data_IF_257096617872
#
_entry.id   IF_257096617872
#
_cell.length_a   1.000
_cell.length_b   1.000
_cell.length_c   1.000
_cell.angle_alpha   90.00
_cell.angle_beta   90.00
_cell.angle_gamma   90.00
#
_symmetry.space_group_name_H-M   'P 1'
#
loop_
_entity.id
_entity.type
_entity.pdbx_description
1 polymer ?
#
# COMPACT_ATOMS: atom_id res chain seq x y z
N UNK A 1 -9.16 -0.72 0.36
CA UNK A 1 -8.16 -0.35 1.32
C UNK A 1 -8.86 0.11 2.63
N UNK A 2 -9.78 1.30 2.74
CA UNK A 2 -10.00 1.84 4.29
C UNK A 2 -10.68 0.74 4.96
N UNK A 3 -11.19 -0.54 4.70
CA UNK A 3 -11.63 -1.67 5.43
C UNK A 3 -10.76 -2.70 6.16
N UNK A 4 -9.18 -2.27 5.16
CA UNK A 4 -8.02 -3.24 5.25
C UNK A 4 -7.59 -2.08 6.63
N UNK A 5 -7.74 -1.13 6.65
CA UNK A 5 -6.80 -0.66 7.72
C UNK A 5 -7.56 -0.24 9.07
N UNK A 6 -8.83 -0.44 8.44
CA UNK A 6 -9.79 -0.54 9.62
C UNK A 6 -9.62 -1.79 10.47
N UNK A 7 -9.33 -3.02 9.67
CA UNK A 7 -9.14 -3.55 10.61
C UNK A 7 -7.89 -4.42 11.08
N UNK A 8 -6.50 -3.14 10.40
CA UNK A 8 -5.22 -3.27 10.68
C UNK A 8 -5.77 -2.83 12.27
N UNK A 9 -6.07 -1.32 12.45
CA UNK A 9 -6.12 -0.75 13.60
C UNK A 9 -6.90 -1.24 14.85
N UNK A 10 -8.27 -2.23 13.97
CA UNK A 10 -8.68 -2.96 15.09
C UNK A 10 -8.07 -4.72 15.59
N UNK A 11 -6.75 -4.55 15.23
CA UNK A 11 -6.53 -6.06 15.31
C UNK A 11 -7.01 -7.32 15.09
N UNK A 12 -7.85 -7.25 14.24
CA UNK A 12 -8.70 -8.54 13.39
C UNK A 12 -8.09 -9.14 12.04
N UNK A 13 -6.51 -8.36 11.61
CA UNK A 13 -5.98 -9.45 10.63
C UNK A 13 -5.38 -10.73 10.63
N UNK A 14 -6.29 -11.59 10.23
CA UNK A 14 -4.66 -12.89 10.48
C UNK A 14 -3.85 -13.13 9.09
N UNK A 15 -2.93 -13.42 9.45
CA UNK A 15 -1.64 -13.43 8.72
C UNK A 15 -0.74 -14.95 9.12
N UNK A 16 -0.54 -15.17 7.84
CA UNK A 16 0.45 -16.31 7.65
C UNK A 16 1.84 -16.06 7.67
N UNK A 17 1.85 -14.02 7.14
CA UNK A 17 3.01 -13.91 7.66
C UNK A 17 3.80 -13.82 9.11
N UNK A 18 5.22 -13.59 9.31
CA UNK A 18 5.30 -13.57 10.74
C UNK A 18 5.54 -11.85 11.10
N UNK A 19 5.17 -11.42 10.36
CA UNK A 19 4.89 -9.65 10.56
C UNK A 19 3.74 -9.05 9.53
N UNK A 20 3.39 -7.95 9.68
CA UNK A 20 2.67 -7.31 8.86
C UNK A 20 2.67 -5.82 9.50
N UNK A 21 2.75 -4.96 8.68
CA UNK A 21 2.96 -2.55 9.01
C UNK A 21 2.03 -2.49 8.26
N UNK A 22 1.72 -1.15 8.69
CA UNK A 22 1.05 0.07 8.13
C UNK A 22 1.53 0.88 8.00
N UNK A 23 1.66 1.36 6.63
CA UNK A 23 3.02 3.25 6.73
C UNK A 23 1.60 3.92 5.86
N UNK A 24 1.46 5.09 6.54
CA UNK A 24 0.83 6.30 6.27
C UNK A 24 1.81 7.24 5.37
N UNK A 25 2.09 8.04 4.37
CA UNK A 25 2.78 8.58 4.11
C UNK A 25 1.39 10.21 3.87
N UNK A 26 2.26 11.66 4.42
CA UNK A 26 1.48 12.58 4.71
C UNK A 26 2.37 13.68 3.75
N UNK A 27 2.47 14.47 2.82
CA UNK A 27 2.79 15.52 2.01
C UNK A 27 2.29 16.67 2.39
N UNK A 28 2.68 17.64 2.97
CA UNK A 28 2.06 19.06 3.32
C UNK A 28 0.55 18.78 3.01
N UNK A 29 -0.24 19.84 3.88
CA UNK A 29 -1.68 19.52 3.94
C UNK A 29 -2.47 18.95 2.43
N UNK A 30 -2.83 17.67 3.20
CA UNK A 30 -4.36 17.55 3.00
C UNK A 30 -4.86 15.67 2.81
N UNK A 31 -4.16 14.99 2.13
CA UNK A 31 -4.20 13.61 1.66
C UNK A 31 -3.34 12.84 2.03
N UNK A 32 -3.51 11.93 2.61
CA UNK A 32 -2.71 10.99 3.38
C UNK A 32 -2.50 9.52 2.69
N UNK A 33 -1.09 9.26 1.92
CA UNK A 33 -1.70 7.63 1.39
C UNK A 33 -1.47 6.81 2.08
N UNK A 34 -1.97 5.70 1.86
CA UNK A 34 -2.31 4.70 2.86
C UNK A 34 -1.33 3.20 2.04
N UNK A 35 -0.78 2.69 2.85
CA UNK A 35 0.71 1.24 2.32
C UNK A 35 0.35 0.68 3.35
N UNK A 36 -0.18 -1.21 3.05
CA UNK A 36 0.08 -2.29 4.06
C UNK A 36 1.07 -3.06 3.37
N UNK A 37 1.72 -3.51 4.17
CA UNK A 37 3.12 -4.93 3.84
C UNK A 37 2.58 -6.11 4.55
N UNK A 38 2.94 -7.18 4.34
CA UNK A 38 2.39 -8.47 4.75
C UNK A 38 3.82 -9.38 4.42
N UNK A 39 4.38 -9.85 5.83
CA UNK A 39 6.12 -10.00 5.42
C UNK A 39 6.76 -8.68 5.36
N UNK A 40 8.04 -8.87 5.72
CA UNK A 40 9.14 -8.01 5.47
C UNK A 40 9.61 -8.08 4.00
N UNK A 41 9.89 -6.51 3.58
CA UNK A 41 10.58 -6.00 2.34
C UNK A 41 11.60 -6.66 2.01
N UNK A 42 12.82 -7.13 2.75
CA UNK A 42 13.42 -8.12 2.60
C UNK A 42 13.45 -9.78 2.39
N UNK A 43 12.46 -9.83 2.26
CA UNK A 43 12.04 -11.66 2.55
C UNK A 43 11.94 -11.93 0.69
N UNK A 44 11.72 -13.29 0.27
CA UNK A 44 11.43 -13.92 -0.55
C UNK A 44 10.35 -13.47 -0.97
N UNK A 45 8.95 -13.42 -0.27
CA UNK A 45 7.96 -13.55 -0.29
C UNK A 45 7.45 -12.08 0.21
N UNK A 46 6.46 -11.09 -0.04
CA UNK A 46 5.47 -10.60 0.83
C UNK A 46 4.70 -9.87 -0.02
N UNK A 47 3.71 -9.36 0.58
CA UNK A 47 2.21 -8.71 0.27
C UNK A 47 2.43 -7.10 -0.16
N UNK A 48 1.78 -6.71 -0.66
CA UNK A 48 2.08 -5.15 -1.03
C UNK A 48 0.37 -4.60 -1.16
N UNK A 49 -0.45 -3.82 -0.11
CA UNK A 49 -1.37 -3.32 -0.62
C UNK A 49 -1.43 -1.88 -0.53
N UNK A 50 -1.40 -0.80 -1.93
CA UNK A 50 -1.57 0.58 -1.36
C UNK A 50 -2.66 1.18 -2.25
N UNK A 51 -2.52 2.52 -2.07
CA UNK A 51 -3.50 3.59 -2.82
C UNK A 51 -2.39 4.07 -4.24
N UNK A 52 -2.65 3.41 -5.13
CA UNK A 52 -2.05 3.58 -6.41
C UNK A 52 -2.38 4.69 -7.46
N UNK A 53 -3.73 5.13 -6.76
CA UNK A 53 -3.94 6.81 -7.34
C UNK A 53 -2.90 7.78 -6.71
N UNK A 54 -2.67 7.56 -5.35
CA UNK A 54 -2.01 8.81 -4.59
C UNK A 54 -0.73 8.35 -5.09
N UNK A 55 0.01 6.60 -5.18
CA UNK A 55 1.49 7.24 -5.15
C UNK A 55 1.28 7.85 -6.55
N UNK A 56 1.12 7.35 -7.55
CA UNK A 56 0.50 8.18 -9.27
C UNK A 56 1.00 9.30 -8.86
N UNK A 57 -0.28 10.43 -7.94
CA UNK A 57 -0.21 11.43 -7.99
C UNK A 57 0.71 12.13 -7.12
N UNK A 58 1.69 11.27 -6.44
CA UNK A 58 2.80 12.04 -5.84
C UNK A 58 4.03 11.64 -7.06
N UNK A 59 3.98 10.66 -7.85
CA UNK A 59 4.82 10.39 -8.08
C UNK A 59 4.95 11.62 -9.31
N UNK A 60 3.97 11.97 -9.98
CA UNK A 60 3.75 13.48 -11.42
C UNK A 60 3.35 14.37 -10.76
N UNK A 61 2.74 14.69 -9.50
CA UNK A 61 2.79 16.02 -9.22
C UNK A 61 1.56 16.59 -9.17
N UNK A 62 0.77 16.01 -9.61
CA UNK A 62 -0.59 15.82 -9.97
C UNK A 62 -1.85 15.94 -8.93
N UNK A 63 -3.37 15.71 -8.79
CA UNK A 63 -4.17 15.36 -7.79
C UNK A 63 -4.02 13.95 -8.27
N UNK A 64 -5.32 13.68 -6.97
CA UNK A 64 -5.43 12.38 -6.91
C UNK A 64 -6.90 11.79 -8.21
N UNK A 65 -7.72 13.29 -8.43
CA UNK A 65 -8.95 12.84 -9.28
C UNK A 65 -8.39 13.14 -10.63
N UNK A 66 -6.86 13.74 -10.93
CA UNK A 66 -6.70 13.41 -12.47
C UNK A 66 -5.78 12.46 -12.42
N UNK A 67 -5.32 11.56 -11.70
CA UNK A 67 -4.66 10.07 -11.92
C UNK A 67 -6.07 9.38 -12.09
N UNK A 68 -7.10 9.39 -11.21
CA UNK A 68 -8.68 8.98 -11.81
C UNK A 68 -8.95 9.06 -13.27
N UNK A 69 -9.03 10.03 -13.15
CA UNK A 69 -9.42 10.19 -14.80
C UNK A 69 -8.89 9.57 -15.30
N UNK A 70 -7.37 10.44 -15.61
CA UNK A 70 -6.90 9.85 -16.73
C UNK A 70 -6.50 8.14 -16.99
N UNK A 71 -5.73 7.57 -15.64
CA UNK A 71 -5.47 6.23 -15.82
C UNK A 71 -6.17 5.33 -15.22
N UNK A 72 -7.47 5.75 -14.23
CA UNK A 72 -8.49 4.92 -14.04
C UNK A 72 -8.10 3.78 -12.44
N UNK A 73 -6.75 4.26 -12.01
CA UNK A 73 -6.20 3.59 -10.92
C UNK A 73 -6.93 3.91 -9.38
N UNK A 74 -6.74 2.89 -8.76
CA UNK A 74 -7.46 3.66 -7.11
C UNK A 74 -6.36 2.51 -6.22
N UNK A 75 -6.53 1.22 -6.15
CA UNK A 75 -5.91 0.73 -5.15
C UNK A 75 -5.16 -0.65 -6.26
N UNK A 76 -3.71 -1.09 -5.54
CA UNK A 76 -3.43 -2.10 -5.90
C UNK A 76 -2.94 -2.73 -5.05
N UNK A 77 -3.04 -3.80 -5.26
CA UNK A 77 -2.86 -5.33 -4.69
C UNK A 77 -1.25 -6.19 -5.01
N UNK A 78 -0.25 -6.27 -4.44
CA UNK A 78 0.96 -7.06 -4.80
C UNK A 78 1.65 -7.85 -4.84
N UNK A 79 1.62 -9.13 -5.39
CA UNK A 79 2.44 -10.58 -4.81
C UNK A 79 3.59 -10.14 -4.81
N UNK A 80 5.01 -10.19 -4.40
CA UNK A 80 6.13 -9.39 -4.63
C UNK A 80 7.33 -10.95 -4.04
N UNK A 81 7.05 -11.45 -5.69
CA UNK A 81 8.09 -12.71 -5.09
C UNK A 81 9.73 -12.36 -5.67
N UNK A 82 10.42 -13.00 -5.18
CA UNK A 82 12.15 -12.79 -5.49
C UNK A 82 12.90 -13.99 -4.90
N UNK A 83 14.04 -14.07 -5.47
CA UNK A 83 15.04 -15.32 -5.26
C UNK A 83 15.38 -15.34 -3.97
N UNK A 84 15.45 -16.29 -3.56
CA UNK A 84 16.32 -16.66 -2.32
C UNK A 84 17.36 -15.99 -2.37
N UNK A 85 18.27 -16.05 -0.90
CA UNK A 85 19.68 -15.57 -1.25
C UNK A 85 19.77 -16.63 -0.61
N UNK A 86 19.99 -18.04 -1.59
CA UNK A 86 21.40 -18.99 -1.17
C UNK A 86 22.86 -18.23 -0.31
#
# INVERSE_FOLDING_TARGET
MRELIHLYYNNRILTASQSYSFRESSVVSTNKGSTLYFGSRQSSLFFRFYEKDWEQAQARGVSVDEIHQTDGFKNRFEIVLRKEKY
#
